data_IF_032458067632
#
_entry.id   IF_032458067632
#
_cell.length_a   1.000
_cell.length_b   1.000
_cell.length_c   1.000
_cell.angle_alpha   90.00
_cell.angle_beta   90.00
_cell.angle_gamma   90.00
#
_symmetry.space_group_name_H-M   'P 1'
#
loop_
_entity.id
_entity.type
_entity.pdbx_description
1 polymer ?
#
# COMPACT_ATOMS: atom_id res chain seq x y z
N UNK A 1 10.77 46.78 6.11
CA UNK A 1 11.59 46.00 6.54
C UNK A 1 10.56 44.84 6.91
N UNK A 2 10.71 43.37 6.68
CA UNK A 2 11.95 42.66 6.49
C UNK A 2 11.54 41.75 5.21
N UNK A 3 12.33 41.50 3.97
CA UNK A 3 13.01 40.12 3.95
C UNK A 3 13.73 40.09 2.51
N UNK A 4 15.18 39.37 3.70
CA UNK A 4 16.50 39.13 2.97
C UNK A 4 16.28 37.98 2.58
N UNK A 5 15.89 37.89 0.78
CA UNK A 5 15.41 36.55 0.90
C UNK A 5 15.66 36.15 -0.71
N UNK A 6 17.20 35.50 -0.53
CA UNK A 6 17.74 34.97 -1.76
C UNK A 6 17.42 34.85 -3.46
N UNK A 7 15.74 34.47 -3.25
CA UNK A 7 15.01 34.37 -3.99
C UNK A 7 14.84 35.78 -5.70
N UNK A 8 15.12 36.93 -4.93
CA UNK A 8 14.89 37.84 -5.41
C UNK A 8 15.63 37.96 -6.31
N UNK A 9 17.41 37.50 -6.63
CA UNK A 9 18.58 37.63 -7.18
C UNK A 9 18.54 36.60 -8.75
N UNK A 10 18.75 37.45 -9.85
CA UNK A 10 18.68 36.80 -11.10
C UNK A 10 20.06 35.15 -10.64
N UNK A 11 19.35 33.93 -11.10
CA UNK A 11 20.57 33.23 -11.12
C UNK A 11 19.96 32.42 -9.26
N UNK A 12 19.13 32.58 -8.87
CA UNK A 12 18.69 31.30 -7.93
C UNK A 12 17.65 30.81 -8.18
N UNK A 13 17.39 29.51 -7.74
CA UNK A 13 16.58 28.57 -7.90
C UNK A 13 15.42 28.99 -7.47
N UNK A 14 14.12 29.46 -8.46
CA UNK A 14 13.22 29.82 -8.27
C UNK A 14 13.17 31.13 -8.31
N UNK A 15 14.09 31.81 -8.94
CA UNK A 15 13.50 33.21 -9.77
C UNK A 15 12.58 33.41 -10.74
N UNK A 16 11.22 33.80 -10.37
CA UNK A 16 10.77 34.35 -11.20
C UNK A 16 10.48 36.02 -11.48
N UNK A 17 10.69 36.03 -12.73
CA UNK A 17 10.96 38.29 -13.09
C UNK A 17 9.55 38.59 -13.72
N UNK A 18 9.09 39.55 -12.90
CA UNK A 18 7.39 39.84 -12.98
C UNK A 18 6.46 38.63 -12.54
N UNK A 19 6.60 37.82 -11.37
CA UNK A 19 5.62 36.84 -10.88
C UNK A 19 4.39 37.32 -10.58
N UNK A 20 3.13 36.82 -11.48
CA UNK A 20 1.76 37.22 -11.55
C UNK A 20 1.61 36.90 -10.46
N UNK A 21 1.82 35.56 -9.74
CA UNK A 21 1.03 34.86 -8.18
C UNK A 21 1.72 36.14 -7.12
N UNK A 22 2.51 36.84 -7.22
CA UNK A 22 3.07 37.59 -6.38
C UNK A 22 2.89 39.11 -5.99
N UNK A 23 1.82 39.36 -6.65
CA UNK A 23 1.11 40.39 -6.61
C UNK A 23 -0.28 40.46 -7.46
N UNK A 24 -1.40 39.90 -6.65
CA UNK A 24 -3.07 40.38 -7.30
C UNK A 24 -3.10 40.78 -8.69
N UNK A 25 -2.90 40.24 -9.71
CA UNK A 25 -2.61 40.25 -10.93
C UNK A 25 -1.78 40.95 -11.67
N UNK A 26 -0.77 41.65 -11.10
CA UNK A 26 0.01 42.84 -11.60
C UNK A 26 1.54 42.50 -11.62
N UNK A 27 1.89 41.14 -11.30
CA UNK A 27 2.98 41.17 -11.40
C UNK A 27 4.30 41.84 -11.16
N UNK A 28 4.29 42.44 -10.50
CA UNK A 28 5.26 43.42 -9.62
C UNK A 28 6.27 43.19 -8.56
N UNK A 29 6.41 42.06 -8.51
CA UNK A 29 6.76 41.60 -6.93
C UNK A 29 7.57 40.65 -7.16
N UNK A 30 9.13 40.32 -6.88
CA UNK A 30 9.91 39.33 -6.86
C UNK A 30 9.58 38.07 -5.02
N UNK A 31 9.97 36.79 -5.23
CA UNK A 31 9.09 36.00 -4.89
C UNK A 31 9.37 35.82 -3.57
N UNK A 32 8.94 36.02 -2.33
CA UNK A 32 9.13 36.30 -0.60
C UNK A 32 8.41 36.27 0.03
N UNK A 33 8.38 35.31 1.38
CA UNK A 33 7.62 34.99 2.49
C UNK A 33 6.55 34.78 2.63
N UNK A 34 5.53 34.68 1.43
CA UNK A 34 4.10 34.79 1.36
C UNK A 34 3.54 33.28 0.70
N UNK A 35 4.57 32.85 -0.08
CA UNK A 35 4.41 31.44 -0.65
C UNK A 35 4.81 30.07 0.12
N UNK A 36 5.35 30.35 1.02
CA UNK A 36 5.83 29.28 2.18
C UNK A 36 4.71 28.95 3.02
N UNK A 37 3.42 29.57 2.83
CA UNK A 37 2.29 29.12 4.36
C UNK A 37 1.92 27.91 3.21
N UNK A 38 1.70 28.23 1.67
CA UNK A 38 1.12 27.23 0.41
C UNK A 38 1.74 25.63 0.72
N UNK A 39 3.40 25.75 1.30
CA UNK A 39 3.84 24.57 1.34
C UNK A 39 4.08 24.02 2.52
N UNK A 40 3.05 24.35 3.78
CA UNK A 40 2.87 23.85 5.04
C UNK A 40 1.46 23.02 5.13
N UNK A 41 1.37 22.16 5.77
CA UNK A 41 -0.04 21.28 5.83
C UNK A 41 -0.56 21.62 6.90
N UNK A 42 -0.57 22.58 7.62
CA UNK A 42 -1.07 23.41 8.59
C UNK A 42 0.08 24.37 9.36
N UNK A 43 -0.91 25.33 10.23
CA UNK A 43 -0.47 26.13 10.73
C UNK A 43 0.81 26.38 11.87
N UNK A 44 0.92 24.86 12.38
CA UNK A 44 1.89 24.62 13.48
C UNK A 44 2.85 24.46 12.97
N UNK A 45 3.18 23.56 12.15
CA UNK A 45 4.12 23.07 11.70
C UNK A 45 5.12 24.08 10.65
N UNK A 46 6.72 24.10 11.14
CA UNK A 46 7.23 25.13 10.69
C UNK A 46 8.35 24.05 9.33
N UNK A 47 7.85 23.08 9.33
CA UNK A 47 8.29 22.27 8.27
C UNK A 47 7.87 22.28 6.62
N UNK A 48 8.57 22.74 5.64
CA UNK A 48 7.31 22.56 4.38
C UNK A 48 7.87 21.57 3.96
N UNK A 49 6.98 21.24 3.05
CA UNK A 49 7.03 19.76 2.39
C UNK A 49 7.52 18.87 2.56
N UNK A 50 7.13 18.63 3.93
CA UNK A 50 7.56 17.54 4.80
C UNK A 50 9.15 17.24 4.55
N UNK A 51 9.96 18.20 4.78
CA UNK A 51 11.41 17.78 4.37
C UNK A 51 11.86 16.34 2.90
N UNK A 52 11.00 16.71 2.29
CA UNK A 52 11.31 15.31 1.08
C UNK A 52 10.83 16.24 -0.13
N UNK A 53 10.59 17.29 -0.50
CA UNK A 53 10.76 18.71 -1.32
C UNK A 53 11.09 20.15 -0.87
N UNK A 54 11.43 20.44 -2.40
CA UNK A 54 11.25 22.12 -2.09
C UNK A 54 10.45 22.56 -2.27
N UNK A 55 10.02 24.08 -1.74
CA UNK A 55 9.09 24.84 -2.13
C UNK A 55 9.55 25.99 -2.92
N UNK A 56 8.97 25.57 -3.84
CA UNK A 56 8.49 26.98 -4.94
C UNK A 56 7.54 27.53 -5.43
N UNK A 57 7.84 28.78 -5.61
CA UNK A 57 6.20 29.76 -5.77
C UNK A 57 5.17 29.14 -4.79
N UNK A 58 5.28 28.68 -3.64
CA UNK A 58 4.29 28.34 -2.49
C UNK A 58 3.51 26.98 -2.95
N UNK A 59 4.40 25.87 -3.57
CA UNK A 59 4.09 24.32 -4.31
C UNK A 59 5.00 24.01 -3.84
N UNK A 60 5.29 22.32 -3.48
CA UNK A 60 5.85 21.68 -3.52
C UNK A 60 6.45 21.20 -4.53
N UNK A 61 7.79 20.98 -4.70
CA UNK A 61 8.61 20.05 -5.41
C UNK A 61 9.18 18.99 -4.84
N UNK A 62 8.40 17.77 -5.16
CA UNK A 62 9.09 16.47 -4.26
C UNK A 62 9.94 16.12 -5.04
N UNK A 63 11.12 15.43 -3.64
CA UNK A 63 12.52 15.43 -4.42
C UNK A 63 12.29 13.75 -4.83
N UNK A 64 12.38 13.43 -5.93
CA UNK A 64 13.00 12.19 -6.27
C UNK A 64 13.92 11.33 -5.31
N UNK A 65 13.53 9.84 -5.41
CA UNK A 65 14.64 9.11 -4.45
C UNK A 65 15.91 8.94 -5.64
N UNK A 66 16.96 8.93 -4.42
CA UNK A 66 17.99 8.81 -5.66
C UNK A 66 18.29 7.35 -5.34
N UNK A 67 17.62 6.13 -4.47
CA UNK A 67 18.30 4.96 -5.30
C UNK A 67 17.68 4.04 -6.05
N UNK A 68 15.95 4.48 -6.45
CA UNK A 68 15.65 3.59 -7.26
C UNK A 68 14.42 4.49 -8.33
N UNK A 69 14.46 5.06 -9.32
CA UNK A 69 14.01 5.34 -10.46
C UNK A 69 12.18 5.70 -10.23
N UNK A 70 11.84 4.01 -9.69
CA UNK A 70 10.44 3.66 -9.45
C UNK A 70 10.62 4.18 -7.70
N UNK A 71 10.59 4.30 -7.40
CA UNK A 71 10.51 5.18 -5.77
C UNK A 71 10.01 6.78 -5.85
N UNK A 72 9.04 7.30 -5.58
CA UNK A 72 8.47 8.66 -5.94
C UNK A 72 7.82 8.60 -4.47
N UNK A 73 8.15 10.24 -4.38
CA UNK A 73 7.20 10.87 -3.10
C UNK A 73 6.51 11.61 -3.86
N UNK A 74 4.70 12.00 -3.52
CA UNK A 74 4.38 12.82 -4.09
C UNK A 74 3.06 13.31 -3.02
N UNK A 75 1.93 13.80 -3.54
CA UNK A 75 1.28 14.93 -2.44
C UNK A 75 1.47 16.07 -2.52
N UNK A 76 0.46 17.52 -2.18
CA UNK A 76 0.75 18.59 -2.17
C UNK A 76 1.82 19.33 -1.17
N UNK A 77 2.05 18.55 -0.05
CA UNK A 77 3.14 18.80 0.86
C UNK A 77 4.34 17.73 0.59
N UNK A 78 4.49 16.70 -0.31
CA UNK A 78 5.33 15.88 -0.05
C UNK A 78 5.11 14.71 0.82
N UNK A 79 3.94 14.64 1.42
CA UNK A 79 3.91 14.07 2.28
C UNK A 79 3.71 12.13 1.89
N UNK A 80 2.81 11.77 0.96
CA UNK A 80 3.16 10.22 0.43
C UNK A 80 4.65 10.10 -0.15
N UNK A 81 4.65 8.30 -0.45
CA UNK A 81 5.26 7.95 -0.89
C UNK A 81 4.38 6.38 -1.41
N UNK A 82 5.39 5.50 -2.39
CA UNK A 82 4.97 4.59 -2.83
C UNK A 82 5.71 3.30 -2.35
N UNK A 83 6.60 3.47 -1.58
CA UNK A 83 7.98 2.48 -0.99
C UNK A 83 7.67 2.51 0.36
N UNK A 84 6.95 3.02 1.56
CA UNK A 84 6.71 3.04 2.80
C UNK A 84 5.12 2.18 3.21
N UNK A 85 4.77 0.76 2.08
CA UNK A 85 3.59 0.28 2.59
C UNK A 85 4.24 -0.86 3.41
N UNK A 86 3.07 -1.57 3.82
CA UNK A 86 3.03 -3.11 4.48
C UNK A 86 3.91 -3.98 3.35
N UNK A 87 4.94 -5.03 4.03
CA UNK A 87 5.70 -6.05 2.91
C UNK A 87 5.14 -7.42 3.74
N UNK A 88 5.48 -8.27 2.44
CA UNK A 88 4.94 -9.97 3.03
C UNK A 88 6.57 -10.21 2.11
N UNK A 89 6.96 -11.47 2.68
CA UNK A 89 7.83 -12.08 2.08
C UNK A 89 9.18 -11.25 1.30
N UNK A 90 9.20 -10.39 1.73
CA UNK A 90 9.78 -8.89 1.88
C UNK A 90 9.36 -8.37 0.30
N UNK A 91 8.56 -8.50 -0.21
CA UNK A 91 7.81 -7.79 -1.03
C UNK A 91 6.60 -6.65 -0.56
N UNK A 92 6.58 -5.42 -1.25
CA UNK A 92 6.29 -4.37 -1.25
C UNK A 92 4.63 -4.77 -1.45
N UNK A 93 3.63 -5.03 -0.70
CA UNK A 93 2.43 -5.17 -1.38
C UNK A 93 2.51 -6.49 -2.01
N UNK A 94 2.70 -7.76 -1.53
CA UNK A 94 3.02 -9.21 -2.16
C UNK A 94 3.73 -9.07 -3.24
N UNK A 95 4.01 -7.72 -4.05
CA UNK A 95 4.88 -7.30 -5.41
C UNK A 95 3.58 -6.88 -5.97
N UNK A 96 3.99 -6.68 -7.33
CA UNK A 96 3.04 -5.42 -8.32
C UNK A 96 2.26 -6.28 -9.10
N UNK A 97 1.96 -7.93 -8.95
CA UNK A 97 1.05 -8.63 -9.17
C UNK A 97 -0.43 -8.43 -8.31
N UNK A 98 0.16 -8.35 -7.15
CA UNK A 98 -1.12 -8.63 -5.87
C UNK A 98 -1.41 -7.29 -5.52
N UNK A 99 -0.42 -5.98 -5.60
CA UNK A 99 -1.29 -4.84 -5.50
C UNK A 99 0.09 -3.96 -5.35
N UNK A 100 -0.11 -2.45 -5.36
CA UNK A 100 0.55 -1.06 -5.54
C UNK A 100 0.14 -0.66 -4.29
N UNK A 101 1.13 0.35 -3.97
CA UNK A 101 1.80 1.20 -2.50
C UNK A 101 1.26 2.50 -3.12
N UNK A 102 0.34 2.93 -2.40
CA UNK A 102 -0.22 4.48 -2.17
C UNK A 102 -0.27 4.79 -0.83
N UNK A 103 0.71 5.79 -0.73
CA UNK A 103 1.06 6.86 0.74
C UNK A 103 0.59 5.75 2.00
N UNK A 104 1.61 4.79 1.82
CA UNK A 104 1.31 3.76 3.33
C UNK A 104 0.15 2.81 3.28
N UNK A 105 -0.18 2.48 2.33
CA UNK A 105 -1.54 1.59 2.32
C UNK A 105 -1.01 0.99 0.68
N UNK A 106 -1.01 -0.22 0.84
CA UNK A 106 -1.21 -1.55 -0.26
C UNK A 106 -2.40 -1.33 -1.09
N UNK A 107 -2.95 -1.04 -2.48
CA UNK A 107 -3.80 -0.78 -2.86
C UNK A 107 -4.25 -2.03 -3.71
N UNK A 108 -4.47 -3.25 -3.09
CA UNK A 108 -4.72 -4.56 -3.64
C UNK A 108 -5.34 -5.01 -5.22
N UNK A 109 -4.79 -5.73 -5.93
CA UNK A 109 -5.66 -5.81 -7.03
C UNK A 109 -7.12 -7.11 -6.31
N UNK A 110 -8.36 -6.78 -7.05
CA UNK A 110 -9.37 -7.11 -7.22
C UNK A 110 -9.13 -8.58 -6.14
N UNK A 111 -8.38 -9.89 -6.62
CA UNK A 111 -8.11 -11.22 -6.53
C UNK A 111 -7.48 -11.28 -4.84
N UNK A 112 -7.04 -10.28 -4.55
CA UNK A 112 -5.61 -10.40 -3.72
C UNK A 112 -6.36 -8.83 -2.66
N UNK A 113 -8.03 -8.57 -2.23
CA UNK A 113 -8.23 -7.53 -1.72
C UNK A 113 -9.18 -8.47 -0.84
N UNK A 114 -9.01 -9.14 0.13
CA UNK A 114 -9.57 -9.56 1.17
C UNK A 114 -9.46 -8.95 2.84
N UNK A 115 -10.36 -9.02 3.43
CA UNK A 115 -10.45 -8.09 4.78
C UNK A 115 -9.72 -8.71 5.43
N UNK A 116 -8.73 -7.81 6.54
CA UNK A 116 -7.76 -8.27 7.46
C UNK A 116 -6.22 -8.56 6.88
N UNK A 117 -6.05 -8.38 5.38
CA UNK A 117 -4.91 -8.66 5.19
C UNK A 117 -4.23 -7.28 4.11
N UNK A 118 -3.46 -6.32 4.73
CA UNK A 118 -3.33 -5.21 4.49
C UNK A 118 -2.09 -5.04 3.18
N UNK A 119 -1.41 -6.19 2.96
CA UNK A 119 0.09 -6.18 2.36
C UNK A 119 -0.96 -7.22 0.94
N UNK A 120 -1.76 -7.37 0.72
CA UNK A 120 -1.93 -8.16 -0.47
C UNK A 120 -1.51 -9.92 -0.85
N UNK A 121 -1.34 -10.30 0.57
CA UNK A 121 -0.80 -11.40 1.32
C UNK A 121 -1.80 -12.20 0.57
N UNK A 122 -3.39 -12.28 0.44
CA UNK A 122 -4.29 -13.11 0.76
C UNK A 122 -5.17 -13.09 -0.66
N UNK A 123 -5.00 -14.03 -1.07
CA UNK A 123 -5.82 -14.49 -1.89
C UNK A 123 -7.71 -14.58 -2.24
N UNK A 124 -8.57 -14.04 -2.93
CA UNK A 124 -10.11 -13.98 -2.43
C UNK A 124 -10.31 -15.10 -3.46
N UNK A 125 -9.73 -15.99 -4.53
CA UNK A 125 -9.88 -17.24 -5.06
C UNK A 125 -10.01 -18.52 -4.08
N UNK A 126 -11.10 -19.00 -4.50
CA UNK A 126 -11.17 -20.16 -3.36
C UNK A 126 -10.99 -21.53 -4.80
N UNK A 127 -10.44 -21.83 -5.46
CA UNK A 127 -10.02 -22.96 -6.34
C UNK A 127 -8.97 -23.79 -6.18
N UNK A 128 -7.99 -23.32 -5.14
CA UNK A 128 -6.90 -24.25 -4.80
C UNK A 128 -7.53 -24.95 -3.21
N UNK A 129 -8.81 -24.83 -2.66
CA UNK A 129 -9.14 -24.98 -1.49
C UNK A 129 -10.29 -25.86 -2.33
N UNK A 130 -10.65 -26.26 -3.77
CA UNK A 130 -11.63 -27.21 -3.69
C UNK A 130 -10.76 -28.84 -3.97
N UNK A 131 -11.46 -29.77 -3.78
CA UNK A 131 -10.89 -30.99 -3.56
C UNK A 131 -11.42 -31.48 -5.54
N UNK A 132 -9.98 -32.32 -5.33
CA UNK A 132 -10.23 -32.50 -6.96
C UNK A 132 -10.50 -33.98 -6.60
N UNK A 133 -10.33 -34.71 -6.11
CA UNK A 133 -10.53 -36.06 -5.92
C UNK A 133 -11.69 -36.66 -4.69
N UNK A 134 -11.49 -38.34 -4.67
CA UNK A 134 -12.49 -38.45 -3.34
C UNK A 134 -13.61 -38.46 -3.40
N UNK A 135 -14.28 -38.76 -2.64
CA UNK A 135 -15.78 -38.60 -2.22
C UNK A 135 -16.50 -37.10 -2.26
N UNK A 136 -15.90 -36.59 -1.89
CA UNK A 136 -16.05 -34.57 -1.47
C UNK A 136 -15.70 -33.56 -3.00
N UNK A 137 -15.20 -34.45 -4.30
CA UNK A 137 -14.67 -33.57 -5.39
C UNK A 137 -15.60 -32.65 -5.80
N UNK A 138 -15.23 -31.61 -6.02
CA UNK A 138 -16.18 -30.34 -6.46
C UNK A 138 -15.53 -29.56 -4.80
N UNK A 139 -15.74 -29.81 -4.04
CA UNK A 139 -16.36 -29.37 -2.61
C UNK A 139 -15.41 -28.43 -2.21
N UNK A 140 -15.78 -27.35 -1.64
CA UNK A 140 -14.42 -26.60 -0.84
C UNK A 140 -14.68 -26.93 0.30
N UNK A 141 -13.56 -27.26 1.04
CA UNK A 141 -12.62 -28.04 2.04
C UNK A 141 -13.63 -29.48 2.40
N UNK A 142 -13.65 -29.77 1.41
CA UNK A 142 -14.59 -31.32 1.43
C UNK A 142 -16.25 -30.66 2.17
N UNK A 143 -16.36 -29.54 2.63
CA UNK A 143 -17.67 -29.26 3.58
C UNK A 143 -17.57 -29.22 4.78
N UNK A 144 -16.22 -29.46 5.09
CA UNK A 144 -15.21 -29.69 6.68
C UNK A 144 -14.97 -28.48 6.61
N UNK A 145 -14.85 -27.20 6.56
CA UNK A 145 -14.06 -26.29 6.64
C UNK A 145 -14.00 -24.82 5.84
N UNK A 146 -13.30 -23.80 5.76
CA UNK A 146 -13.14 -22.47 5.42
C UNK A 146 -11.66 -22.28 4.82
N UNK A 147 -12.19 -21.85 3.15
CA UNK A 147 -11.61 -21.74 2.73
C UNK A 147 -9.98 -20.49 3.05
N UNK A 148 -9.26 -20.30 3.44
CA UNK A 148 -9.17 -18.91 3.89
C UNK A 148 -7.50 -18.76 3.01
N UNK A 149 -7.47 -17.46 2.29
CA UNK A 149 -5.86 -17.56 1.69
C UNK A 149 -5.45 -18.34 0.37
N UNK A 150 -6.48 -19.43 0.23
CA UNK A 150 -6.28 -20.52 -0.77
C UNK A 150 -5.69 -21.86 -0.21
N UNK A 151 -6.76 -22.12 1.23
CA UNK A 151 -5.86 -22.98 2.37
C UNK A 151 -6.76 -23.66 2.69
N UNK A 152 -7.23 -24.69 3.07
CA UNK A 152 -8.43 -25.32 3.54
C UNK A 152 -8.48 -24.63 5.50
N UNK A 153 -8.56 -24.18 6.36
CA UNK A 153 -9.06 -24.40 7.45
C UNK A 153 -10.10 -25.13 7.52
N UNK A 154 -10.03 -26.10 8.71
CA UNK A 154 -11.21 -27.59 8.96
C UNK A 154 -11.34 -27.10 10.35
N UNK A 155 -12.85 -27.00 10.22
CA UNK A 155 -13.76 -26.64 11.66
C UNK A 155 -13.33 -27.01 13.11
N UNK A 156 -13.00 -26.35 13.79
CA UNK A 156 -12.62 -27.01 14.92
C UNK A 156 -13.12 -27.94 16.03
N UNK A 157 -14.08 -28.20 15.91
CA UNK A 157 -15.22 -28.75 16.04
C UNK A 157 -15.69 -30.06 15.42
N UNK A 158 -14.45 -30.31 14.11
CA UNK A 158 -14.63 -31.70 13.22
C UNK A 158 -13.72 -32.70 13.60
N UNK A 159 -13.37 -33.71 13.51
CA UNK A 159 -12.42 -34.49 13.62
C UNK A 159 -11.65 -34.84 12.23
N UNK A 160 -11.95 -33.83 10.81
CA UNK A 160 -11.88 -33.85 9.74
C UNK A 160 -10.39 -33.27 10.04
N UNK A 161 -9.48 -33.62 8.85
CA UNK A 161 -7.65 -33.29 8.44
C UNK A 161 -7.63 -33.10 7.19
N UNK A 162 -6.54 -32.85 6.53
CA UNK A 162 -6.06 -33.03 5.46
C UNK A 162 -5.82 -31.88 4.64
N UNK A 163 -5.55 -31.43 3.43
CA UNK A 163 -5.36 -30.44 3.02
C UNK A 163 -6.23 -30.06 2.45
N UNK A 164 -7.54 -30.73 1.71
CA UNK A 164 -8.65 -30.48 1.85
C UNK A 164 -9.67 -30.46 2.83
N UNK A 165 -9.64 -30.51 3.79
CA UNK A 165 -10.25 -31.69 5.17
C UNK A 165 -11.54 -32.79 4.86
N UNK A 166 -10.68 -33.64 3.82
CA UNK A 166 -11.12 -34.77 3.64
C UNK A 166 -11.11 -35.93 4.70
N UNK A 167 -9.85 -35.86 5.68
CA UNK A 167 -9.61 -37.09 6.16
C UNK A 167 -10.62 -37.47 7.10
N UNK A 168 -11.56 -38.20 7.30
CA UNK A 168 -12.62 -38.56 8.31
C UNK A 168 -11.74 -39.58 9.26
N UNK A 169 -11.08 -39.34 10.52
CA UNK A 169 -10.42 -40.92 11.24
C UNK A 169 -11.93 -41.42 11.77
N UNK A 170 -12.65 -41.35 12.40
CA UNK A 170 -13.91 -42.04 12.94
C UNK A 170 -14.97 -42.90 11.64
N UNK A 171 -14.47 -42.48 9.75
CA UNK A 171 -15.75 -43.02 9.33
C UNK A 171 -15.14 -44.72 8.99
N UNK A 172 -16.39 -45.09 8.64
CA UNK A 172 -16.58 -46.48 8.67
C UNK A 172 -15.09 -47.46 7.95
N UNK A 173 -14.96 -46.78 6.71
CA UNK A 173 -14.32 -47.43 5.32
C UNK A 173 -12.63 -47.67 6.44
N UNK A 174 -11.86 -47.17 7.30
CA UNK A 174 -11.20 -47.19 7.88
C UNK A 174 -10.87 -48.01 8.88
N UNK A 175 -11.99 -48.49 9.34
CA UNK A 175 -12.07 -49.37 10.80
C UNK A 175 -11.93 -50.64 10.53
N UNK A 176 -10.83 -51.64 9.33
CA UNK A 176 -11.12 -52.51 9.17
C UNK A 176 -9.60 -52.46 8.84
N UNK A 177 -8.82 -51.42 8.62
CA UNK A 177 -6.98 -51.28 9.00
C UNK A 177 -6.48 -51.10 10.29
N UNK A 178 -7.60 -50.49 11.05
CA UNK A 178 -6.78 -49.84 12.29
C UNK A 178 -7.43 -51.00 13.46
N UNK A 179 -7.84 -52.18 13.15
CA UNK A 179 -7.49 -53.45 14.15
C UNK A 179 -6.15 -53.91 14.16
N UNK A 180 -5.76 -54.16 15.63
CA UNK A 180 -4.99 -53.95 16.27
C UNK A 180 -4.47 -55.86 15.77
N UNK A 181 -3.47 -56.11 15.33
CA UNK A 181 -2.81 -57.76 15.03
C UNK A 181 -3.15 -58.90 16.56
#
# INVERSE_FOLDING_TARGET
>A
MMCQCNCEKPGNHGYIENAKQCNLLHGTLKCGRYLLAGCRPDNTTSILCNNRGDCICGKCECHSSRDNENNKVFGDFCECDNFSCDRHNNLLCSGPDHGECYCGKCICAREWNVTGYTACECSSSKDTCVTPYGEFIDKECSGHGHCICGKCRCNENSQYSGTYCEVCPLCPDKCDELKPR
#
